data_IF_891487841111
#
_entry.id   IF_891487841111
#
_cell.length_a   1.000
_cell.length_b   1.000
_cell.length_c   1.000
_cell.angle_alpha   90.00
_cell.angle_beta   90.00
_cell.angle_gamma   90.00
#
_symmetry.space_group_name_H-M   'P 1'
#
loop_
_entity.id
_entity.type
_entity.pdbx_description
1 polymer ?
#
# COMPACT_ATOMS: atom_id res chain seq x y z
N UNK A 1 -4.87 26.08 -9.55
CA UNK A 1 -4.74 25.07 -10.49
C UNK A 1 -5.06 23.70 -9.24
N UNK A 2 -6.01 22.94 -8.87
CA UNK A 2 -6.28 21.76 -8.42
C UNK A 2 -5.85 20.61 -9.12
N UNK A 3 -4.66 20.00 -8.87
CA UNK A 3 -3.89 18.68 -9.52
C UNK A 3 -2.38 18.15 -9.38
N UNK A 4 -1.95 17.44 -9.93
CA UNK A 4 -0.47 16.59 -9.16
C UNK A 4 -0.23 16.43 -11.06
N UNK A 5 1.13 16.74 -10.89
CA UNK A 5 2.37 16.42 -11.88
C UNK A 5 3.05 14.49 -11.57
N UNK A 6 2.25 14.29 -12.38
CA UNK A 6 3.07 12.48 -12.40
C UNK A 6 4.16 12.48 -12.86
N UNK A 7 4.50 12.81 -13.99
CA UNK A 7 5.78 13.27 -14.04
C UNK A 7 6.41 14.70 -14.30
N UNK A 8 7.24 14.75 -14.92
CA UNK A 8 7.85 16.85 -15.46
C UNK A 8 7.35 17.09 -16.28
N UNK A 9 6.27 16.53 -17.32
CA UNK A 9 5.94 16.86 -18.48
C UNK A 9 4.03 16.55 -18.41
N UNK A 10 3.55 15.58 -17.01
CA UNK A 10 2.68 15.05 -16.94
C UNK A 10 1.45 15.96 -16.23
N UNK A 11 1.28 17.25 -16.07
CA UNK A 11 0.11 17.52 -15.31
C UNK A 11 -1.47 16.79 -14.94
N UNK A 12 -1.69 16.08 -14.22
CA UNK A 12 -3.46 15.86 -14.35
C UNK A 12 -4.19 16.33 -13.30
N UNK A 13 -4.96 17.07 -13.72
CA UNK A 13 -6.00 17.93 -13.40
C UNK A 13 -7.10 17.21 -12.31
N UNK A 14 -7.48 17.32 -10.93
CA UNK A 14 -8.00 16.95 -9.83
C UNK A 14 -9.30 16.11 -10.35
N UNK A 15 -9.91 17.44 -11.83
CA UNK A 15 -11.13 16.87 -12.19
C UNK A 15 -11.26 15.59 -13.19
N UNK A 16 -10.09 15.15 -13.12
CA UNK A 16 -9.87 13.92 -14.19
C UNK A 16 -10.33 12.33 -13.20
N UNK A 17 -9.97 12.71 -11.87
CA UNK A 17 -9.85 11.38 -10.85
C UNK A 17 -11.61 11.61 -10.50
N UNK A 18 -12.22 13.05 -10.79
CA UNK A 18 -13.99 12.88 -10.28
C UNK A 18 -15.09 12.45 -11.88
N UNK A 19 -14.24 12.33 -12.62
CA UNK A 19 -14.96 12.42 -13.78
C UNK A 19 -16.61 11.08 -13.40
N UNK A 20 -17.40 11.38 -13.52
CA UNK A 20 -18.75 11.00 -13.71
C UNK A 20 -18.91 9.83 -15.31
N UNK A 21 -19.98 9.19 -14.92
CA UNK A 21 -19.84 8.07 -16.14
C UNK A 21 -18.26 7.02 -16.68
N UNK A 22 -17.64 7.52 -16.10
CA UNK A 22 -16.29 6.24 -16.45
C UNK A 22 -16.33 5.02 -16.00
N UNK A 23 -16.43 3.79 -16.89
CA UNK A 23 -16.32 2.93 -16.33
C UNK A 23 -15.17 1.72 -16.26
N UNK A 24 -15.24 2.08 -14.72
CA UNK A 24 -13.62 1.40 -14.41
C UNK A 24 -13.76 0.02 -14.39
N UNK A 25 -12.62 -1.21 -14.75
CA UNK A 25 -12.67 -2.50 -15.26
C UNK A 25 -12.51 -3.16 -13.83
N UNK A 26 -13.28 -3.78 -13.13
CA UNK A 26 -12.91 -4.86 -12.08
C UNK A 26 -13.17 -3.67 -10.80
N UNK A 27 -13.97 -2.94 -10.56
CA UNK A 27 -14.18 -2.15 -9.70
C UNK A 27 -14.21 -2.32 -8.11
N UNK A 28 -15.31 -3.55 -8.25
CA UNK A 28 -15.42 -3.89 -6.73
C UNK A 28 -14.17 -4.90 -6.53
N UNK A 29 -13.34 -6.11 -7.69
CA UNK A 29 -11.96 -6.05 -7.15
C UNK A 29 -11.13 -5.46 -6.53
N UNK A 30 -10.96 -4.18 -7.54
CA UNK A 30 -10.03 -3.46 -6.57
C UNK A 30 -10.22 -2.33 -5.39
N UNK A 31 -11.42 -2.45 -5.35
CA UNK A 31 -11.87 -1.81 -3.97
C UNK A 31 -11.76 -2.59 -2.83
N UNK A 32 -12.17 -4.10 -3.38
CA UNK A 32 -11.77 -5.12 -2.14
C UNK A 32 -10.17 -4.74 -1.86
N UNK A 33 -9.93 -4.89 -2.76
CA UNK A 33 -8.13 -4.75 -2.72
C UNK A 33 -7.59 -3.93 -1.68
N UNK A 34 -8.22 -2.88 -2.29
CA UNK A 34 -7.87 -1.64 -1.28
C UNK A 34 -7.77 -1.59 0.30
N UNK A 35 -9.48 -1.86 0.42
CA UNK A 35 -9.89 -2.41 1.79
C UNK A 35 -8.68 -3.53 2.54
N UNK A 36 -8.45 -4.35 1.95
CA UNK A 36 -7.43 -5.50 2.61
C UNK A 36 -5.93 -4.54 2.80
N UNK A 37 -5.96 -4.14 1.79
CA UNK A 37 -4.11 -2.93 1.94
C UNK A 37 -4.43 -2.51 3.41
N UNK A 38 -5.44 -1.51 3.42
CA UNK A 38 -5.83 -0.84 4.55
C UNK A 38 -5.53 -0.81 5.64
N UNK A 39 -6.65 -2.31 5.66
CA UNK A 39 -6.50 -2.93 7.26
C UNK A 39 -5.42 -3.26 7.78
N UNK A 40 -4.21 -4.22 6.78
CA UNK A 40 -3.23 -4.56 7.03
C UNK A 40 -1.99 -3.53 7.07
N UNK A 41 -2.22 -2.23 7.05
CA UNK A 41 -1.41 -0.81 7.04
C UNK A 41 -1.76 -0.16 8.10
N UNK A 42 -3.05 -0.49 8.77
CA UNK A 42 -3.83 0.01 10.20
C UNK A 42 -2.74 -1.06 11.41
N UNK A 43 -2.90 -2.37 11.22
CA UNK A 43 -1.83 -3.26 11.98
C UNK A 43 -0.63 -2.79 11.87
N UNK A 44 -0.03 -2.80 10.61
CA UNK A 44 1.24 -2.25 10.71
C UNK A 44 2.15 -1.08 11.03
N UNK A 45 1.14 -0.30 10.97
CA UNK A 45 0.84 1.32 11.38
C UNK A 45 1.53 1.54 13.00
N UNK A 46 0.45 0.82 13.78
CA UNK A 46 0.64 0.47 14.96
C UNK A 46 2.20 -0.04 15.54
N UNK A 47 2.40 -1.34 14.69
CA UNK A 47 3.64 -2.01 14.98
C UNK A 47 4.54 -0.75 14.71
N UNK A 48 4.63 0.02 13.68
CA UNK A 48 5.51 1.05 13.61
C UNK A 48 5.71 1.65 14.65
N UNK A 49 5.00 2.44 14.79
CA UNK A 49 4.89 3.22 16.28
C UNK A 49 5.31 2.88 17.72
N UNK A 50 4.91 1.66 17.73
CA UNK A 50 5.64 0.95 18.79
C UNK A 50 7.10 0.68 19.22
N UNK A 51 7.36 0.27 17.36
CA UNK A 51 9.04 0.46 17.25
C UNK A 51 9.56 1.58 17.43
N UNK A 52 9.11 2.81 16.65
CA UNK A 52 9.81 3.85 16.80
C UNK A 52 9.64 4.43 18.40
N UNK A 53 8.73 3.93 19.31
CA UNK A 53 8.53 4.63 20.53
C UNK A 53 9.59 4.17 21.20
N UNK A 54 9.74 2.97 20.97
CA UNK A 54 10.57 1.60 21.48
C UNK A 54 12.22 2.44 21.23
N UNK A 55 12.37 2.58 20.36
CA UNK A 55 13.98 3.40 19.36
C UNK A 55 13.84 4.69 20.36
N UNK A 56 13.14 5.43 20.30
CA UNK A 56 13.37 6.88 21.36
C UNK A 56 13.63 7.02 22.66
N UNK A 57 12.90 5.60 23.12
CA UNK A 57 13.55 5.40 24.67
C UNK A 57 14.95 5.38 24.94
N UNK A 58 15.17 3.88 24.02
CA UNK A 58 16.63 3.27 23.89
C UNK A 58 17.62 4.78 23.98
N UNK A 59 17.21 5.93 23.09
CA UNK A 59 18.21 6.96 22.46
C UNK A 59 18.56 7.77 23.81
N UNK A 60 17.33 7.88 24.71
CA UNK A 60 17.35 9.00 25.92
C UNK A 60 17.55 8.15 27.11
N UNK A 61 18.00 6.95 26.98
CA UNK A 61 18.17 6.45 28.55
C UNK A 61 19.67 6.17 28.64
N UNK A 62 20.69 7.18 29.46
CA UNK A 62 22.01 7.32 29.62
C UNK A 62 23.00 6.33 29.48
N UNK A 63 22.66 5.38 29.12
CA UNK A 63 23.02 3.58 29.43
C UNK A 63 23.59 2.88 27.90
N UNK A 64 23.09 3.72 26.99
CA UNK A 64 23.98 3.44 25.38
C UNK A 64 23.10 1.77 24.79
N UNK A 65 22.34 1.53 25.59
CA UNK A 65 21.78 0.13 25.29
C UNK A 65 21.21 0.62 23.53
N UNK A 66 21.48 0.42 22.61
CA UNK A 66 20.80 0.16 21.08
C UNK A 66 19.34 -0.69 21.38
N UNK A 67 18.60 0.00 20.30
CA UNK A 67 17.26 -1.19 20.27
C UNK A 67 17.82 -2.53 20.69
N UNK A 68 17.05 -3.26 21.69
CA UNK A 68 17.08 -4.40 22.18
C UNK A 68 16.00 -5.48 20.69
N UNK A 69 17.54 -6.05 20.98
CA UNK A 69 16.65 -7.73 19.78
C UNK A 69 15.28 -8.28 19.69
N UNK A 70 14.64 -8.16 20.63
CA UNK A 70 13.38 -8.31 20.60
C UNK A 70 12.42 -7.31 20.41
N UNK A 71 12.60 -6.02 20.27
CA UNK A 71 11.88 -4.99 19.67
C UNK A 71 12.33 -4.84 18.16
N UNK A 72 13.30 -5.34 17.63
CA UNK A 72 13.57 -5.65 16.38
C UNK A 72 12.85 -6.84 16.05
N UNK A 73 13.06 -8.15 16.24
CA UNK A 73 12.04 -9.18 16.04
C UNK A 73 10.35 -8.77 16.30
N UNK A 74 9.99 -8.05 17.02
CA UNK A 74 8.30 -7.82 16.91
C UNK A 74 8.35 -7.05 15.42
N UNK A 75 9.12 -6.12 15.44
CA UNK A 75 8.91 -5.08 13.78
C UNK A 75 9.40 -6.39 13.07
N UNK A 76 10.23 -7.29 12.81
CA UNK A 76 9.87 -8.01 11.53
C UNK A 76 9.05 -8.92 11.92
N UNK A 77 8.37 -9.27 12.93
CA UNK A 77 7.29 -10.40 12.66
C UNK A 77 6.06 -9.47 11.97
N UNK A 78 6.24 -8.06 12.28
CA UNK A 78 4.18 -7.74 12.13
C UNK A 78 4.81 -7.05 10.44
N UNK A 79 6.31 -7.12 9.90
CA UNK A 79 6.52 -6.82 8.55
C UNK A 79 6.23 -8.53 7.68
N UNK A 80 6.68 -9.08 8.52
CA UNK A 80 6.39 -10.41 7.73
C UNK A 80 4.77 -10.84 7.70
N UNK A 81 3.93 -10.44 8.40
CA UNK A 81 2.27 -10.78 8.47
C UNK A 81 1.95 -9.88 7.61
N UNK A 82 2.43 -8.89 7.27
CA UNK A 82 2.58 -7.52 6.30
C UNK A 82 2.13 -7.96 4.93
N UNK A 83 3.52 -8.80 4.67
CA UNK A 83 4.10 -9.41 3.41
C UNK A 83 3.23 -10.28 3.20
N UNK A 84 2.61 -11.97 4.40
CA UNK A 84 1.64 -12.52 3.64
C UNK A 84 0.38 -12.03 3.65
N UNK A 85 -0.47 -10.51 3.63
CA UNK A 85 -1.28 -10.11 3.35
C UNK A 85 -1.04 -9.59 1.81
N UNK A 86 0.07 -8.57 1.42
CA UNK A 86 0.52 -8.96 -0.25
C UNK A 86 0.18 -9.68 -1.07
N UNK A 87 1.19 -10.85 -0.04
CA UNK A 87 1.50 -11.77 -1.21
C UNK A 87 -0.47 -13.12 -1.34
N UNK A 88 -0.98 -12.98 0.11
CA UNK A 88 -2.38 -12.86 -0.60
C UNK A 88 -3.30 -12.27 -1.45
N UNK A 89 -3.39 -10.99 -1.74
CA UNK A 89 -3.90 -9.79 -2.87
C UNK A 89 -3.41 -10.76 -3.64
N UNK A 90 -2.06 -10.44 -4.04
CA UNK A 90 -1.57 -11.17 -5.46
C UNK A 90 -2.11 -12.54 -5.85
N UNK A 91 -2.47 -13.18 -4.83
CA UNK A 91 -2.65 -14.96 -5.44
C UNK A 91 -4.01 -15.45 -5.22
N UNK A 92 -4.97 -14.18 -5.00
CA UNK A 92 -6.35 -14.27 -5.10
C UNK A 92 -7.02 -13.37 -5.59
N UNK A 93 -6.50 -12.00 -5.84
CA UNK A 93 -6.81 -10.59 -6.57
C UNK A 93 -6.33 -10.09 -7.80
N UNK A 94 -5.09 -11.07 -8.03
CA UNK A 94 -3.65 -10.51 -8.97
C UNK A 94 -4.17 -10.47 -10.18
N UNK A 95 -4.64 -11.53 -10.86
CA UNK A 95 -5.85 -11.98 -12.18
C UNK A 95 -6.20 -10.69 -12.47
N UNK A 96 -7.51 -11.17 -11.57
CA UNK A 96 -8.50 -9.55 -11.57
C UNK A 96 -8.27 -8.51 -11.68
N UNK A 97 -7.20 -8.23 -10.80
CA UNK A 97 -6.48 -6.50 -11.05
C UNK A 97 -5.70 -6.28 -11.85
N UNK A 98 -5.38 -7.32 -13.09
CA UNK A 98 -4.76 -6.91 -14.13
C UNK A 98 -3.35 -6.91 -14.49
N UNK A 99 -2.60 -7.18 -13.03
CA UNK A 99 -1.19 -7.27 -12.40
C UNK A 99 -0.29 -8.22 -12.44
N UNK A 100 -1.22 -9.86 -12.52
CA UNK A 100 -0.80 -10.76 -12.14
C UNK A 100 -0.69 -11.55 -13.35
N UNK A 101 0.30 -12.32 -13.93
CA UNK A 101 0.38 -13.33 -14.80
C UNK A 101 -0.43 -14.56 -14.25
N UNK A 102 -0.91 -15.61 -14.93
CA UNK A 102 -1.96 -16.82 -14.48
C UNK A 102 -0.65 -18.00 -14.20
N UNK A 103 0.19 -17.39 -13.46
CA UNK A 103 1.02 -18.39 -13.47
C UNK A 103 0.49 -19.44 -11.73
N UNK A 104 0.54 -20.72 -12.08
CA UNK A 104 -0.21 -22.04 -11.18
C UNK A 104 -0.43 -21.09 -9.74
N UNK A 105 -1.30 -20.65 -9.53
CA UNK A 105 -2.24 -20.62 -8.02
C UNK A 105 -1.56 -21.67 -6.94
N UNK A 106 -0.19 -21.56 -6.50
CA UNK A 106 0.18 -21.90 -5.45
C UNK A 106 -1.06 -21.42 -4.13
N UNK A 107 -1.77 -22.42 -4.05
CA UNK A 107 -3.08 -22.04 -2.94
C UNK A 107 -2.04 -21.52 -1.81
N UNK A 108 -2.24 -20.28 -1.66
CA UNK A 108 -1.54 -19.70 -0.21
C UNK A 108 -1.46 -20.25 0.87
N UNK A 109 -0.50 -21.08 1.27
CA UNK A 109 -0.41 -22.13 2.34
C UNK A 109 0.23 -21.14 3.44
N UNK A 110 -0.42 -19.97 4.15
CA UNK A 110 -0.11 -19.14 4.78
C UNK A 110 -1.03 -17.87 4.73
N UNK A 111 -2.31 -18.27 4.43
CA UNK A 111 -3.13 -17.25 4.66
C UNK A 111 -4.16 -17.43 5.68
N UNK A 112 -3.12 -17.03 7.30
CA UNK A 112 -3.86 -17.36 8.34
C UNK A 112 -5.14 -17.22 8.89
N UNK A 113 -5.63 -18.14 9.59
CA UNK A 113 -7.24 -18.05 10.13
C UNK A 113 -7.68 -16.35 10.86
N UNK A 114 -6.88 -15.59 10.69
CA UNK A 114 -6.66 -13.93 11.07
C UNK A 114 -6.85 -13.01 9.84
N UNK A 115 -6.35 -12.75 8.93
CA UNK A 115 -6.20 -12.68 7.56
C UNK A 115 -7.58 -13.09 6.88
N UNK A 116 -7.90 -14.10 7.07
CA UNK A 116 -9.03 -15.13 6.27
C UNK A 116 -10.37 -14.26 7.27
N UNK A 117 -10.82 -14.40 7.95
CA UNK A 117 -11.67 -13.97 8.58
C UNK A 117 -11.96 -12.13 8.45
N UNK A 118 -10.68 -11.91 8.09
CA UNK A 118 -10.49 -9.85 7.60
C UNK A 118 -11.69 -9.88 6.47
N UNK A 119 -10.91 -10.79 5.65
CA UNK A 119 -11.35 -11.07 4.06
C UNK A 119 -12.89 -11.43 4.14
N UNK A 120 -13.58 -12.36 4.78
CA UNK A 120 -14.52 -12.37 4.78
C UNK A 120 -15.53 -11.30 5.23
N UNK A 121 -15.03 -10.99 6.57
CA UNK A 121 -15.82 -9.88 6.56
C UNK A 121 -15.91 -8.30 6.13
N UNK A 122 -14.75 -8.09 5.15
CA UNK A 122 -14.76 -7.37 4.52
C UNK A 122 -15.28 -7.10 3.29
N UNK A 123 -15.39 -8.81 2.22
CA UNK A 123 -16.35 -8.85 1.21
C UNK A 123 -17.33 -8.81 1.24
N UNK A 124 -18.45 -8.23 2.64
CA UNK A 124 -19.85 -8.58 3.16
C UNK A 124 -20.46 -6.79 3.17
N UNK A 125 -19.43 -6.16 2.84
CA UNK A 125 -19.87 -4.57 4.04
C UNK A 125 -19.69 -3.51 3.22
N UNK A 126 -18.90 -3.04 2.64
CA UNK A 126 -18.76 -2.07 1.28
C UNK A 126 -19.16 -1.65 -0.05
N UNK A 127 -20.34 -1.36 -0.13
CA UNK A 127 -20.59 -0.60 -1.63
C UNK A 127 -18.89 0.46 -1.98
N UNK A 128 -18.56 -0.26 -2.99
CA UNK A 128 -17.53 0.19 -3.34
C UNK A 128 -17.38 0.43 -4.83
N UNK A 129 -19.11 1.14 -4.99
CA UNK A 129 -19.67 0.78 -6.09
C UNK A 129 -19.75 2.23 -7.21
N UNK A 130 -18.95 3.33 -6.84
CA UNK A 130 -18.72 4.43 -7.47
C UNK A 130 -17.44 4.19 -7.82
N UNK A 131 -16.88 5.65 -8.75
CA UNK A 131 -15.44 5.70 -8.88
C UNK A 131 -14.87 6.92 -8.16
N UNK A 132 -16.05 7.51 -7.47
CA UNK A 132 -15.65 8.82 -6.38
C UNK A 132 -15.22 8.08 -5.15
N UNK A 133 -15.86 7.12 -4.77
CA UNK A 133 -15.49 6.61 -3.28
C UNK A 133 -14.54 5.64 -3.46
N UNK A 134 -14.14 4.77 -4.69
CA UNK A 134 -12.55 4.09 -4.66
C UNK A 134 -11.77 5.36 -4.93
N UNK A 135 -11.99 6.73 -5.47
CA UNK A 135 -10.82 7.37 -5.27
C UNK A 135 -10.10 8.26 -4.19
N UNK A 136 -11.58 8.40 -3.42
CA UNK A 136 -11.43 8.69 -1.80
C UNK A 136 -10.57 7.74 -1.17
N UNK A 137 -11.34 6.20 -1.01
CA UNK A 137 -9.95 5.54 -0.44
C UNK A 137 -8.89 4.99 -1.08
N UNK A 138 -8.19 5.44 -2.41
CA UNK A 138 -6.94 5.61 -2.81
C UNK A 138 -6.36 6.56 -2.00
N UNK A 139 -7.09 7.68 -2.31
CA UNK A 139 -6.09 9.00 -1.27
C UNK A 139 -5.91 8.63 0.07
N UNK A 140 -7.12 8.24 0.91
CA UNK A 140 -6.77 7.04 2.18
C UNK A 140 -5.27 6.12 2.34
N UNK A 141 -5.54 5.50 1.30
CA UNK A 141 -4.30 4.49 1.40
C UNK A 141 -3.00 5.06 1.13
N UNK A 142 -2.96 5.56 -0.12
CA UNK A 142 -1.73 6.48 -0.09
C UNK A 142 -1.12 7.51 0.96
N UNK A 143 -2.14 8.23 1.71
CA UNK A 143 -1.77 8.73 3.44
C UNK A 143 -1.43 7.93 4.10
N UNK A 144 -1.84 6.80 4.43
CA UNK A 144 -1.73 5.57 5.19
C UNK A 144 -0.54 4.94 5.13
N UNK A 145 -0.02 4.45 3.85
CA UNK A 145 1.46 4.45 3.71
C UNK A 145 2.40 5.13 3.78
N UNK A 146 2.33 6.23 4.19
CA UNK A 146 3.57 7.33 4.17
C UNK A 146 4.75 7.00 5.44
N UNK A 147 4.06 6.46 6.27
CA UNK A 147 4.88 6.44 7.29
C UNK A 147 5.88 5.24 6.86
N UNK A 148 6.39 4.62 5.96
CA UNK A 148 7.00 3.38 5.31
C UNK A 148 8.30 4.28 4.75
N UNK A 149 8.02 5.68 4.69
CA UNK A 149 9.05 6.37 4.16
C UNK A 149 10.07 6.62 5.23
N UNK A 150 9.30 7.06 6.41
CA UNK A 150 10.18 7.19 7.39
C UNK A 150 11.30 5.87 7.50
N UNK A 151 10.64 5.22 7.56
CA UNK A 151 11.28 3.60 7.94
C UNK A 151 12.67 3.60 6.26
N UNK A 152 12.66 3.68 5.56
CA UNK A 152 13.39 4.12 4.37
C UNK A 152 14.69 4.70 5.03
N UNK A 153 14.01 6.49 5.43
CA UNK A 153 14.99 7.28 6.01
C UNK A 153 15.86 6.50 6.88
N UNK A 154 14.89 6.28 7.75
CA UNK A 154 16.12 5.80 9.20
C UNK A 154 17.06 4.24 8.69
N UNK A 155 16.44 4.05 7.55
CA UNK A 155 17.99 2.91 7.04
C UNK A 155 18.61 3.25 6.18
N UNK A 156 18.15 4.20 5.34
CA UNK A 156 19.62 4.52 4.93
C UNK A 156 20.41 5.53 5.74
N UNK A 157 19.85 5.82 6.84
CA UNK A 157 20.84 6.76 7.75
C UNK A 157 21.99 5.63 7.93
N UNK A 158 23.67 6.38 8.57
CA UNK A 158 24.65 5.61 9.25
C UNK A 158 23.97 5.62 11.10
N UNK A 159 23.00 6.27 11.28
CA UNK A 159 22.94 7.02 12.98
C UNK A 159 21.24 6.45 12.95
N UNK A 160 20.76 6.12 14.30
CA UNK A 160 19.52 5.86 14.52
C UNK A 160 19.18 4.32 14.69
N UNK A 161 18.04 4.21 14.97
CA UNK A 161 17.13 3.07 15.22
C UNK A 161 17.75 1.64 14.79
N UNK A 162 18.12 1.72 13.15
CA UNK A 162 18.16 0.51 12.38
C UNK A 162 19.92 0.10 13.08
N UNK A 163 20.69 1.43 12.90
CA UNK A 163 22.05 1.40 13.01
C UNK A 163 22.84 0.57 14.29
N UNK A 164 21.85 0.66 15.21
CA UNK A 164 22.35 -0.17 16.50
C UNK A 164 21.29 -1.11 16.65
N UNK A 165 20.92 -1.96 15.43
CA UNK A 165 20.05 -3.08 15.15
C UNK A 165 20.95 -4.80 14.97
N UNK A 166 20.93 -5.86 15.37
CA UNK A 166 21.59 -6.93 14.65
C UNK A 166 21.59 -6.97 13.30
N UNK A 167 22.30 -7.19 12.85
CA UNK A 167 22.60 -7.22 11.25
C UNK A 167 21.49 -8.25 10.50
N UNK A 168 21.21 -9.48 10.95
CA UNK A 168 20.45 -10.51 10.80
C UNK A 168 18.86 -9.93 10.60
N UNK A 169 18.58 -9.16 11.47
CA UNK A 169 17.33 -8.50 11.57
C UNK A 169 17.03 -7.68 11.07
N UNK A 170 17.97 -6.48 10.65
CA UNK A 170 17.98 -5.19 10.23
C UNK A 170 17.82 -5.54 8.27
N UNK A 171 18.78 -6.60 8.02
CA UNK A 171 18.95 -6.89 7.11
C UNK A 171 17.51 -8.25 6.38
N UNK A 172 16.64 -8.80 7.26
CA UNK A 172 15.69 -9.59 7.11
C UNK A 172 14.09 -8.28 6.88
N UNK A 173 14.38 -7.25 7.84
CA UNK A 173 13.48 -5.74 7.83
C UNK A 173 13.73 -5.20 6.64
N UNK A 174 14.98 -4.86 6.02
CA UNK A 174 15.37 -4.29 4.72
C UNK A 174 14.57 -4.85 3.69
N UNK A 175 14.76 -6.35 3.62
CA UNK A 175 14.16 -6.98 2.51
C UNK A 175 12.73 -6.87 2.13
N UNK A 176 12.20 -7.02 3.49
CA UNK A 176 10.39 -7.08 4.01
C UNK A 176 9.48 -5.37 3.30
N UNK A 177 10.70 -4.23 3.79
CA UNK A 177 10.26 -3.18 3.25
C UNK A 177 10.49 -2.93 1.79
N UNK A 178 11.22 -3.38 1.12
CA UNK A 178 11.11 -3.71 -0.28
C UNK A 178 10.59 -4.08 -1.09
N UNK A 179 9.96 -5.46 -0.40
CA UNK A 179 9.09 -6.60 -1.39
C UNK A 179 7.70 -5.62 -0.87
N UNK A 180 7.59 -5.14 0.16
CA UNK A 180 6.16 -3.81 0.02
C UNK A 180 6.74 -3.34 -1.12
N UNK A 181 7.29 -2.42 -0.79
CA UNK A 181 7.56 -1.12 -2.03
C UNK A 181 7.26 -1.47 -3.65
N UNK A 182 7.81 -3.31 -3.91
CA UNK A 182 7.58 -3.96 -5.13
C UNK A 182 5.98 -4.04 -5.16
N UNK A 183 5.54 -4.75 -4.24
CA UNK A 183 3.92 -4.92 -4.02
C UNK A 183 3.29 -3.67 -4.49
N UNK A 184 3.28 -2.41 -3.92
CA UNK A 184 2.94 -1.19 -4.47
C UNK A 184 2.86 -0.82 -5.66
N UNK A 185 4.22 -1.15 -6.19
CA UNK A 185 4.52 -0.66 -7.62
C UNK A 185 3.94 -1.83 -8.51
N UNK A 186 4.07 -2.95 -8.32
CA UNK A 186 3.54 -4.32 -9.29
C UNK A 186 2.57 -4.21 -9.21
N UNK A 187 1.69 -3.83 -8.15
CA UNK A 187 -0.29 -4.36 -8.05
C UNK A 187 -0.52 -3.14 -7.87
N UNK A 188 -0.59 -2.20 -7.00
CA UNK A 188 -1.57 -0.96 -6.65
C UNK A 188 -0.95 0.62 -7.77
N UNK A 189 -0.03 0.59 -7.61
CA UNK A 189 0.52 1.64 -8.54
C UNK A 189 0.04 0.77 -9.91
N UNK A 190 0.22 0.33 -10.58
CA UNK A 190 -0.03 -0.36 -12.05
C UNK A 190 -1.83 -0.27 -12.30
N UNK A 191 -2.43 -0.98 -11.19
CA UNK A 191 -4.21 -0.87 -11.52
C UNK A 191 -4.77 0.47 -11.61
N UNK A 192 -3.87 1.63 -10.53
CA UNK A 192 -4.30 2.61 -10.91
C UNK A 192 -3.85 3.70 -12.10
N UNK A 193 -2.45 3.60 -12.34
CA UNK A 193 -2.06 3.83 -13.76
C UNK A 193 -3.13 3.64 -14.78
N UNK A 194 -3.61 2.96 -14.95
CA UNK A 194 -4.43 1.99 -15.99
C UNK A 194 -5.99 2.79 -15.69
N UNK A 195 -6.42 3.08 -14.28
CA UNK A 195 -7.48 3.35 -14.45
C UNK A 195 -7.44 4.64 -14.75
N UNK A 196 -6.14 5.76 -14.32
CA UNK A 196 -6.24 7.05 -14.75
C UNK A 196 -6.03 7.41 -16.00
N UNK A 197 -5.77 6.45 -17.12
CA UNK A 197 -5.69 6.20 -18.42
C UNK A 197 -7.07 6.38 -18.48
N UNK A 198 -8.12 5.21 -17.99
CA UNK A 198 -9.25 5.63 -18.84
C UNK A 198 -9.98 6.49 -18.52
N UNK A 199 -9.99 7.58 -16.83
CA UNK A 199 -10.78 8.53 -16.92
C UNK A 199 -10.00 10.07 -17.51
N UNK A 200 -8.50 9.66 -17.73
CA UNK A 200 -8.19 11.35 -18.89
C UNK A 200 -8.78 10.62 -20.32
N UNK A 201 -9.07 9.75 -20.70
CA UNK A 201 -9.47 9.34 -22.58
C UNK A 201 -10.90 9.58 -22.01
N UNK A 202 -11.87 9.80 -20.63
CA UNK A 202 -12.82 10.07 -21.09
C UNK A 202 -13.56 11.68 -20.52
N UNK A 203 -12.13 11.64 -19.80
CA UNK A 203 -12.07 13.29 -19.72
C UNK A 203 -11.73 14.22 -20.68
N UNK A 204 -10.92 13.35 -21.91
CA UNK A 204 -10.53 14.29 -22.92
C UNK A 204 -11.98 14.48 -23.71
N UNK A 205 -12.45 13.13 -24.04
CA UNK A 205 -13.99 12.96 -24.92
C UNK A 205 -15.03 13.42 -24.45
N UNK A 206 -15.04 14.10 -23.70
CA UNK A 206 -15.77 15.18 -22.97
C UNK A 206 -15.50 16.42 -23.15
N UNK A 207 -13.89 16.81 -22.96
CA UNK A 207 -13.53 18.17 -23.36
C UNK A 207 -13.68 18.14 -25.54
N UNK A 208 -13.81 17.59 -25.89
CA UNK A 208 -13.59 17.57 -27.23
C UNK A 208 -15.44 18.17 -27.80
N UNK A 209 -16.54 17.56 -26.72
CA UNK A 209 -17.80 17.98 -27.01
C UNK A 209 -18.25 19.27 -26.79
N UNK A 210 -17.53 19.60 -25.98
CA UNK A 210 -17.89 21.31 -25.50
C UNK A 210 -16.48 22.25 -26.26
N UNK A 211 -15.52 21.89 -26.81
CA UNK A 211 -15.76 22.69 -28.10
C UNK A 211 -16.04 22.87 -29.23
N UNK A 212 -16.64 21.96 -29.93
CA UNK A 212 -17.70 21.56 -30.96
C UNK A 212 -19.02 21.82 -30.80
N UNK A 213 -19.27 22.67 -29.76
CA UNK A 213 -20.46 22.74 -29.33
C UNK A 213 -20.51 24.52 -29.49
#
# INVERSE_FOLDING_TARGET
MTGGYISRKLHVPSAVWTQGGAKLINLPEKGKCVAIIDQGLEELSKASKDFLRASQVSTAGLNGTGISRAVGERWLRALEEWVQVCDGVVGNLGKKLGVGDGGASKKAAGWGNKVSRTFDRMTNGKSLDSPASYVQDLAGLFQDVQFLDDHHRLLGSSMGSYASMPIDIRTQIEARLKRTSEFFCTVVIAFVVQDLGLLLDKYAKKGEKWLNE
#
